data_IF_284851809580
#
_entry.id   IF_284851809580
#
_cell.length_a   1.000
_cell.length_b   1.000
_cell.length_c   1.000
_cell.angle_alpha   90.00
_cell.angle_beta   90.00
_cell.angle_gamma   90.00
#
_symmetry.space_group_name_H-M   'P 1'
#
loop_
_entity.id
_entity.type
_entity.pdbx_description
1 polymer ?
#
# COMPACT_ATOMS: atom_id res chain seq x y z
N UNK A 1 -7.39 16.78 -16.78
CA UNK A 1 -6.54 16.70 -15.71
C UNK A 1 -5.94 17.71 -14.64
N UNK A 2 -6.94 17.39 -13.51
CA UNK A 2 -6.01 18.68 -11.78
C UNK A 2 -5.02 18.33 -11.39
N UNK A 3 -3.96 18.99 -10.93
CA UNK A 3 -2.80 18.64 -10.11
C UNK A 3 -3.37 19.28 -8.67
N UNK A 4 -2.86 18.95 -8.10
CA UNK A 4 -3.31 19.14 -6.76
C UNK A 4 -2.09 18.92 -5.81
N UNK A 5 -1.76 20.32 -5.36
CA UNK A 5 -0.31 20.94 -4.52
C UNK A 5 -0.35 19.85 -3.34
N UNK A 6 0.47 19.10 -3.46
CA UNK A 6 0.89 18.58 -1.82
C UNK A 6 2.26 19.12 -1.29
N UNK A 7 2.20 19.95 -0.42
CA UNK A 7 3.32 20.36 0.49
C UNK A 7 3.97 19.17 0.78
N UNK A 8 5.70 20.12 0.78
CA UNK A 8 6.87 18.90 1.44
C UNK A 8 6.53 18.39 2.64
N UNK A 9 6.90 17.21 2.71
CA UNK A 9 6.92 16.76 4.34
C UNK A 9 5.07 16.48 4.83
N UNK A 10 4.23 16.80 4.06
CA UNK A 10 2.72 16.87 4.48
C UNK A 10 2.43 15.12 4.04
N UNK A 11 3.42 13.72 4.52
CA UNK A 11 2.87 12.58 4.25
C UNK A 11 1.38 12.45 4.36
N UNK A 12 0.67 12.67 5.91
CA UNK A 12 -0.55 12.27 5.75
C UNK A 12 -1.46 12.84 4.87
N UNK A 13 -1.33 13.89 4.01
CA UNK A 13 -2.15 14.67 3.36
C UNK A 13 -2.53 14.09 2.03
N UNK A 14 -0.95 12.44 1.55
CA UNK A 14 -0.68 11.99 0.88
C UNK A 14 -1.68 10.90 0.69
N UNK A 15 -2.77 10.16 -0.33
CA UNK A 15 -3.25 8.82 0.15
C UNK A 15 -2.83 7.64 -0.11
N UNK A 16 -1.40 7.76 -1.09
CA UNK A 16 -0.93 6.80 -1.03
C UNK A 16 -0.10 6.05 0.39
N UNK A 17 0.25 6.84 1.41
CA UNK A 17 0.14 6.52 2.32
C UNK A 17 -0.43 5.84 3.40
N UNK A 18 -2.03 5.74 3.48
CA UNK A 18 -2.85 5.23 3.85
C UNK A 18 -2.73 3.62 3.12
N UNK A 19 -2.87 3.78 1.89
CA UNK A 19 -2.67 2.81 1.09
C UNK A 19 -1.10 2.13 1.66
N UNK A 20 -0.34 2.29 1.78
CA UNK A 20 0.84 1.67 1.52
C UNK A 20 1.15 1.24 3.31
N UNK A 21 0.31 1.88 4.13
CA UNK A 21 0.12 1.23 6.12
C UNK A 21 -0.66 -0.10 5.40
N UNK A 22 -2.07 0.27 5.30
CA UNK A 22 -2.65 -1.18 4.54
C UNK A 22 -1.90 -2.04 4.21
N UNK A 23 -1.13 -2.20 3.28
CA UNK A 23 -0.53 -3.43 2.15
C UNK A 23 0.34 -3.94 3.70
N UNK A 24 0.89 -3.37 3.97
CA UNK A 24 2.35 -3.10 4.89
C UNK A 24 1.92 -4.40 6.01
N UNK A 25 0.88 -3.63 6.61
CA UNK A 25 0.05 -4.50 8.12
C UNK A 25 -0.99 -5.77 6.86
N UNK A 26 -1.44 -5.94 5.98
CA UNK A 26 -1.99 -7.29 5.27
C UNK A 26 -0.38 -7.92 5.09
N UNK A 27 0.57 -7.49 4.39
CA UNK A 27 1.54 -8.61 4.53
C UNK A 27 2.61 -9.09 5.48
N UNK A 28 2.46 -8.05 6.98
CA UNK A 28 2.54 -9.09 8.52
C UNK A 28 1.83 -9.60 8.95
N UNK A 29 0.52 -9.46 8.29
CA UNK A 29 -0.68 -10.16 8.89
C UNK A 29 -0.58 -11.94 8.03
N UNK A 30 -1.06 -11.62 6.96
CA UNK A 30 -0.58 -12.97 5.99
C UNK A 30 0.31 -13.28 5.41
N UNK A 31 1.58 -12.54 5.19
CA UNK A 31 2.52 -12.94 4.43
C UNK A 31 3.90 -12.74 5.78
N UNK A 32 3.54 -13.21 6.90
CA UNK A 32 4.92 -13.08 8.14
C UNK A 32 6.49 -13.60 7.37
N UNK A 33 6.40 -14.92 6.53
CA UNK A 33 7.49 -15.21 6.15
C UNK A 33 8.09 -14.31 5.15
N UNK A 34 7.40 -12.93 4.43
CA UNK A 34 8.07 -12.13 3.27
C UNK A 34 8.20 -10.72 4.22
N UNK A 35 7.77 -10.56 5.45
CA UNK A 35 7.84 -9.53 6.36
C UNK A 35 9.36 -9.43 6.78
N UNK A 36 10.13 -10.44 7.17
CA UNK A 36 11.32 -10.61 7.48
C UNK A 36 11.98 -11.01 6.69
N UNK A 37 11.90 -11.32 5.39
CA UNK A 37 12.63 -11.91 4.32
C UNK A 37 13.56 -10.66 3.51
N UNK A 38 14.37 -11.33 2.88
CA UNK A 38 15.48 -10.04 2.09
C UNK A 38 14.64 -10.15 0.13
N UNK A 39 13.31 -10.96 0.22
CA UNK A 39 13.16 -10.62 -1.14
C UNK A 39 12.74 -9.77 -1.26
N UNK A 40 13.61 -9.43 -2.73
CA UNK A 40 13.48 -8.24 -3.20
C UNK A 40 12.45 -8.14 -4.91
N UNK A 41 12.34 -9.24 -5.40
CA UNK A 41 11.20 -9.34 -6.28
C UNK A 41 12.09 -8.91 -7.67
N UNK A 42 13.40 -8.92 -7.45
CA UNK A 42 14.44 -8.82 -8.52
C UNK A 42 15.56 -9.79 -9.03
N UNK A 43 14.84 -11.44 -8.08
CA UNK A 43 15.39 -12.20 -8.40
C UNK A 43 14.10 -12.83 -9.60
N UNK A 44 14.09 -13.64 -10.99
CA UNK A 44 12.91 -14.31 -11.30
C UNK A 44 12.32 -15.31 -10.13
N UNK A 45 12.96 -15.88 -9.36
CA UNK A 45 12.46 -16.76 -8.53
C UNK A 45 11.78 -16.51 -7.54
N UNK A 46 12.11 -15.09 -7.02
CA UNK A 46 11.05 -14.35 -5.95
C UNK A 46 9.82 -13.35 -6.14
N UNK A 47 10.38 -12.64 -7.70
CA UNK A 47 9.50 -11.76 -8.02
C UNK A 47 8.04 -12.21 -8.29
N UNK A 48 7.53 -13.49 -8.56
CA UNK A 48 6.25 -13.96 -8.52
C UNK A 48 5.77 -13.84 -7.46
N UNK A 49 6.47 -14.57 -6.36
CA UNK A 49 5.55 -14.90 -4.99
C UNK A 49 5.20 -13.06 -4.34
N UNK A 50 6.26 -12.45 -4.46
CA UNK A 50 6.48 -10.80 -4.53
C UNK A 50 4.96 -10.24 -4.92
N UNK A 51 5.17 -10.68 -6.11
CA UNK A 51 4.23 -9.48 -7.22
C UNK A 51 2.88 -10.52 -6.67
N UNK A 52 2.37 -11.64 -6.30
CA UNK A 52 1.16 -11.93 -5.55
C UNK A 52 0.80 -12.00 -4.67
N UNK A 53 1.33 -11.46 -3.72
CA UNK A 53 1.45 -11.14 -2.32
C UNK A 53 0.90 -9.57 -1.98
N UNK A 54 1.54 -8.68 -3.09
CA UNK A 54 1.33 -7.14 -3.11
C UNK A 54 -0.28 -7.20 -4.18
N UNK A 55 -0.35 -8.05 -4.99
CA UNK A 55 -2.05 -8.01 -6.20
C UNK A 55 -2.71 -7.88 -4.87
N UNK A 56 -2.74 -9.64 -4.08
CA UNK A 56 -3.54 -9.66 -3.00
C UNK A 56 -3.52 -9.05 -2.18
N UNK A 57 -2.96 -8.08 -1.75
CA UNK A 57 -2.79 -6.89 -0.67
C UNK A 57 -3.84 -5.95 -1.55
N UNK A 58 -3.31 -5.46 -2.53
CA UNK A 58 -4.21 -4.10 -2.85
C UNK A 58 -5.33 -4.64 -3.57
N UNK A 59 -5.65 -5.92 -3.96
CA UNK A 59 -7.38 -6.39 -4.49
C UNK A 59 -7.92 -6.40 -3.10
N UNK A 60 -7.58 -6.61 -2.25
CA UNK A 60 -8.24 -6.76 -0.67
C UNK A 60 -9.08 -5.71 -0.30
N UNK A 61 -8.33 -4.85 -0.91
CA UNK A 61 -8.74 -3.24 -0.02
C UNK A 61 -10.23 -2.70 -1.39
N UNK A 62 -10.93 -2.67 -0.13
CA UNK A 62 -12.52 -2.66 -0.46
C UNK A 62 -12.90 -0.90 -0.86
N UNK A 63 -13.76 -0.72 -1.59
CA UNK A 63 -14.06 0.72 -2.17
C UNK A 63 -14.67 1.59 -0.97
N UNK A 64 -15.15 1.09 0.30
CA UNK A 64 -15.20 1.88 1.29
C UNK A 64 -14.29 2.13 2.19
N UNK A 65 -13.29 1.63 2.27
CA UNK A 65 -11.71 1.43 3.27
C UNK A 65 -10.96 2.70 2.17
N UNK A 66 -10.83 2.79 0.43
CA UNK A 66 -10.62 3.10 -0.09
C UNK A 66 -11.21 4.79 0.20
N UNK A 67 -12.32 4.89 0.48
CA UNK A 67 -12.78 6.36 0.72
C UNK A 67 -12.84 6.69 1.91
N UNK A 68 -12.31 5.43 3.26
CA UNK A 68 -11.72 6.39 4.38
C UNK A 68 -10.60 7.08 3.91
N UNK A 69 -9.46 6.66 3.65
CA UNK A 69 -8.69 7.28 3.23
C UNK A 69 -8.16 8.78 2.87
N UNK A 70 -9.60 9.00 1.75
CA UNK A 70 -9.48 10.23 0.71
C UNK A 70 -10.26 11.63 2.82
N UNK A 71 -10.93 10.67 3.26
CA UNK A 71 -11.80 11.51 4.54
C UNK A 71 -10.13 11.77 5.61
N UNK A 72 -9.64 10.70 5.36
CA UNK A 72 -7.86 11.01 6.65
C UNK A 72 -7.55 12.05 6.36
N UNK A 73 -7.42 11.67 4.50
CA UNK A 73 -6.47 12.97 4.13
C UNK A 73 -6.46 14.24 3.79
N UNK A 74 -8.20 14.28 4.06
CA UNK A 74 -8.63 16.18 4.19
C UNK A 74 -9.28 16.21 3.09
N UNK A 75 -9.63 15.38 2.04
CA UNK A 75 -9.98 15.65 0.78
C UNK A 75 -11.54 15.44 0.90
N UNK A 76 -12.60 15.03 1.66
CA UNK A 76 -13.50 14.51 1.61
C UNK A 76 -14.32 15.02 3.57
#
# INVERSE_FOLDING_TARGET
MKIEYLPAYLSDFNLIEQAFSFIKSYVHHYYAHFAHSNAMGTDPTDAVEVYEMLFDAVYSIMAEQARKFYHHSGYL
#
